data_IF_230433666741
#
_entry.id   IF_230433666741
#
_cell.length_a   1.000
_cell.length_b   1.000
_cell.length_c   1.000
_cell.angle_alpha   90.00
_cell.angle_beta   90.00
_cell.angle_gamma   90.00
#
_symmetry.space_group_name_H-M   'P 1'
#
loop_
_entity.id
_entity.type
_entity.pdbx_description
1 polymer ?
#
# COMPACT_ATOMS: atom_id res chain seq x y z
N UNK A 1 16.25 -28.84 -11.79
CA UNK A 1 14.53 -28.42 -11.22
C UNK A 1 14.23 -27.49 -12.48
N UNK A 2 12.94 -28.36 -12.60
CA UNK A 2 12.05 -27.42 -13.81
C UNK A 2 11.20 -26.08 -13.25
N UNK A 3 10.57 -25.42 -13.55
CA UNK A 3 9.85 -23.99 -13.22
C UNK A 3 8.78 -24.70 -12.10
N UNK A 4 9.24 -24.43 -11.45
CA UNK A 4 8.29 -24.17 -9.88
C UNK A 4 7.00 -23.76 -10.59
N UNK A 5 5.44 -24.15 -10.23
CA UNK A 5 4.00 -23.36 -10.85
C UNK A 5 4.71 -22.04 -10.12
N UNK A 6 4.91 -21.94 -8.23
CA UNK A 6 5.27 -20.60 -8.25
C UNK A 6 6.11 -19.51 -9.32
N UNK A 7 6.88 -20.23 -9.67
CA UNK A 7 7.93 -18.92 -10.29
C UNK A 7 7.10 -18.85 -11.83
N UNK A 8 6.11 -19.55 -12.12
CA UNK A 8 5.30 -19.45 -13.55
C UNK A 8 4.35 -18.71 -13.50
N UNK A 9 3.44 -18.78 -12.19
CA UNK A 9 2.44 -17.63 -11.86
C UNK A 9 2.91 -16.45 -12.07
N UNK A 10 4.30 -16.19 -10.99
CA UNK A 10 4.97 -14.70 -11.25
C UNK A 10 5.27 -14.37 -12.70
N UNK A 11 5.93 -15.24 -13.02
CA UNK A 11 6.01 -14.67 -14.49
C UNK A 11 4.97 -13.88 -15.39
N UNK A 12 3.83 -14.94 -15.23
CA UNK A 12 2.45 -14.10 -15.98
C UNK A 12 2.09 -13.16 -15.53
N UNK A 13 2.43 -13.23 -14.21
CA UNK A 13 2.09 -11.83 -13.67
C UNK A 13 2.74 -10.71 -14.13
N UNK A 14 3.76 -10.55 -14.27
CA UNK A 14 4.86 -9.34 -14.88
C UNK A 14 4.68 -9.33 -16.28
N UNK A 15 4.26 -10.11 -16.97
CA UNK A 15 4.09 -10.36 -18.47
C UNK A 15 2.27 -9.74 -18.53
N UNK A 16 1.56 -10.04 -17.74
CA UNK A 16 0.20 -9.71 -17.68
C UNK A 16 0.12 -8.23 -17.42
N UNK A 17 0.80 -7.92 -16.72
CA UNK A 17 0.96 -6.27 -16.15
C UNK A 17 1.21 -5.23 -17.15
N UNK A 18 2.48 -5.82 -17.80
CA UNK A 18 3.41 -4.98 -19.40
C UNK A 18 2.24 -5.04 -20.36
N UNK A 19 1.12 -5.73 -20.40
CA UNK A 19 0.12 -5.89 -21.40
C UNK A 19 -1.06 -5.09 -21.05
N UNK A 20 -0.79 -4.82 -19.55
CA UNK A 20 -2.06 -4.15 -18.50
C UNK A 20 -3.46 -5.03 -18.56
N UNK A 21 -3.26 -6.04 -18.50
CA UNK A 21 -4.33 -7.27 -18.14
C UNK A 21 -4.44 -7.52 -16.89
N UNK A 22 -4.82 -6.60 -15.85
CA UNK A 22 -5.10 -6.60 -14.94
C UNK A 22 -5.57 -7.42 -14.12
N UNK A 23 -6.95 -8.24 -14.86
CA UNK A 23 -8.22 -9.22 -14.55
C UNK A 23 -6.85 -10.40 -14.27
N UNK A 24 -6.46 -10.71 -15.30
CA UNK A 24 -5.08 -12.14 -15.47
C UNK A 24 -3.88 -11.84 -14.86
N UNK A 25 -3.21 -11.27 -14.76
CA UNK A 25 -2.57 -10.57 -13.44
C UNK A 25 -3.01 -11.06 -12.06
N UNK A 26 -4.13 -10.49 -11.56
CA UNK A 26 -4.96 -10.58 -10.23
C UNK A 26 -5.02 -12.00 -10.14
N UNK A 27 -5.68 -12.65 -11.37
CA UNK A 27 -6.50 -14.33 -11.25
C UNK A 27 -4.87 -15.26 -11.10
N UNK A 28 -3.75 -14.69 -11.08
CA UNK A 28 -2.79 -15.57 -11.02
C UNK A 28 -2.20 -15.38 -9.69
N UNK A 29 -2.14 -13.97 -9.27
CA UNK A 29 -2.02 -13.74 -7.78
C UNK A 29 -3.03 -14.33 -6.57
N UNK A 30 -4.28 -14.48 -6.83
CA UNK A 30 -5.62 -15.27 -6.15
C UNK A 30 -5.22 -16.90 -6.22
N UNK A 31 -4.56 -17.40 -7.33
CA UNK A 31 -3.90 -18.70 -7.32
C UNK A 31 -2.95 -18.89 -6.73
N UNK A 32 -1.45 -17.62 -6.75
CA UNK A 32 -1.08 -18.21 -5.56
C UNK A 32 -1.07 -18.21 -3.96
N UNK A 33 -2.08 -17.30 -3.83
CA UNK A 33 -2.84 -16.79 -2.76
C UNK A 33 -3.16 -17.97 -2.14
N UNK A 34 -3.93 -18.79 -2.76
CA UNK A 34 -4.21 -20.11 -2.50
C UNK A 34 -3.56 -21.21 -2.10
N UNK A 35 -2.17 -21.39 -2.36
CA UNK A 35 -0.98 -22.05 -2.31
C UNK A 35 -0.63 -21.96 -1.67
N UNK A 36 -0.37 -20.80 -1.37
CA UNK A 36 0.68 -19.99 -0.06
C UNK A 36 0.04 -18.74 0.53
N UNK A 37 -1.02 -19.14 1.39
CA UNK A 37 -2.08 -18.18 2.29
C UNK A 37 -1.24 -17.00 3.46
N UNK A 38 0.31 -17.66 3.69
CA UNK A 38 1.07 -16.65 4.66
C UNK A 38 2.02 -15.92 3.85
N UNK A 39 1.99 -15.94 2.51
CA UNK A 39 3.32 -15.44 1.84
C UNK A 39 2.64 -13.90 1.71
N UNK A 40 3.64 -13.20 2.59
CA UNK A 40 3.39 -11.92 2.93
C UNK A 40 3.68 -10.84 1.23
N UNK A 41 4.49 -11.67 0.54
CA UNK A 41 4.71 -10.99 -0.93
C UNK A 41 3.62 -11.22 -1.87
N UNK A 42 3.11 -12.48 -1.71
CA UNK A 42 1.80 -12.34 -2.82
C UNK A 42 0.94 -11.76 -2.40
N UNK A 43 0.47 -11.71 -0.83
CA UNK A 43 -0.44 -10.44 -0.15
C UNK A 43 -0.35 -9.03 -0.64
N UNK A 44 1.18 -8.87 -0.63
CA UNK A 44 1.28 -6.98 -1.08
C UNK A 44 0.84 -7.11 -2.77
N UNK A 45 1.96 -8.10 -3.11
CA UNK A 45 1.52 -7.54 -4.71
C UNK A 45 0.10 -8.01 -5.07
N UNK A 46 -1.24 -8.68 -4.71
CA UNK A 46 -2.69 -8.53 -4.75
C UNK A 46 -3.03 -7.23 -3.79
N UNK A 47 -2.07 -6.99 -2.98
CA UNK A 47 -3.02 -5.69 -2.29
C UNK A 47 -2.78 -4.43 -3.37
N UNK A 48 -1.11 -4.52 -3.94
CA UNK A 48 -1.06 -2.88 -4.96
C UNK A 48 -1.80 -3.15 -5.93
N UNK A 49 -1.97 -4.24 -6.72
CA UNK A 49 -2.52 -4.40 -8.30
C UNK A 49 -4.03 -4.67 -7.97
N UNK A 50 -4.58 -5.01 -6.55
CA UNK A 50 -6.07 -4.86 -6.92
C UNK A 50 -6.49 -3.09 -6.70
N UNK A 51 -6.01 -2.66 -5.72
CA UNK A 51 -6.48 -1.22 -5.64
C UNK A 51 -6.27 -0.01 -6.53
N UNK A 52 -5.09 -0.47 -7.40
CA UNK A 52 -4.52 0.44 -8.76
C UNK A 52 -5.36 -0.26 -10.15
N UNK A 53 -5.94 -1.53 -10.10
CA UNK A 53 -6.75 -1.71 -11.33
C UNK A 53 -8.04 -1.30 -10.79
N UNK A 54 -8.70 -1.05 -9.39
CA UNK A 54 -10.17 -0.41 -9.40
C UNK A 54 -10.16 0.80 -8.18
N UNK A 55 -9.89 1.66 -8.59
CA UNK A 55 -9.36 3.00 -7.66
C UNK A 55 -10.76 3.39 -7.33
N UNK A 56 -10.88 3.46 -5.74
CA UNK A 56 -12.00 3.90 -5.48
C UNK A 56 -13.20 2.59 -4.51
N UNK A 57 -13.11 1.67 -5.63
CA UNK A 57 -14.13 0.33 -5.58
C UNK A 57 -14.21 0.10 -4.15
N UNK A 58 -15.13 0.24 -3.33
CA UNK A 58 -15.15 -0.37 -1.64
C UNK A 58 -15.72 -1.87 -1.65
N UNK A 59 -15.62 -2.75 -2.58
CA UNK A 59 -15.50 -4.29 -2.31
C UNK A 59 -14.02 -4.73 -2.74
N UNK A 60 -13.44 -4.00 -3.48
CA UNK A 60 -11.41 -3.62 -3.35
C UNK A 60 -11.25 -3.56 -2.48
N UNK A 61 -11.40 -2.46 -2.40
CA UNK A 61 -11.23 -2.01 -0.43
C UNK A 61 -11.15 -2.78 0.61
N UNK A 62 -12.25 -3.48 0.98
CA UNK A 62 -12.78 -4.73 1.94
C UNK A 62 -11.96 -5.72 2.13
N UNK A 63 -11.72 -5.90 0.28
CA UNK A 63 -10.80 -6.94 -0.04
C UNK A 63 -9.15 -6.80 0.72
N UNK A 64 -9.12 -5.67 0.00
CA UNK A 64 -7.78 -5.80 0.85
C UNK A 64 -7.19 -5.74 2.32
N UNK A 65 -8.36 -5.23 2.97
CA UNK A 65 -8.43 -4.76 4.60
C UNK A 65 -8.34 -6.34 5.23
N UNK A 66 -8.88 -7.34 4.66
CA UNK A 66 -9.04 -8.48 5.10
C UNK A 66 -7.85 -9.35 4.45
N UNK A 67 -7.09 -9.10 3.86
CA UNK A 67 -6.18 -9.38 3.25
C UNK A 67 -4.79 -9.38 3.92
N UNK A 68 -4.86 -8.22 4.35
CA UNK A 68 -4.08 -8.05 5.43
C UNK A 68 -4.49 -8.10 7.25
N UNK A 69 -5.36 -8.69 7.46
CA UNK A 69 -5.68 -9.08 8.78
C UNK A 69 -4.83 -9.56 9.46
N UNK A 70 -4.69 -9.40 10.54
CA UNK A 70 -3.18 -9.67 11.85
C UNK A 70 -1.66 -9.72 11.38
N UNK A 71 -1.98 -8.77 9.99
CA UNK A 71 -0.53 -8.53 9.50
C UNK A 71 0.32 -6.59 10.89
N UNK A 72 1.32 -7.92 11.17
CA UNK A 72 1.97 -6.61 12.29
C UNK A 72 2.99 -5.76 11.53
N UNK A 73 4.05 -4.71 11.77
CA UNK A 73 4.91 -4.21 11.42
C UNK A 73 6.66 -4.94 11.51
N UNK A 74 6.97 -6.59 10.90
CA UNK A 74 7.97 -6.95 11.16
C UNK A 74 9.58 -6.37 10.81
N UNK A 75 8.90 -6.83 8.94
CA UNK A 75 9.68 -6.47 7.89
C UNK A 75 9.10 -5.37 6.79
N UNK A 76 9.90 -5.12 5.98
CA UNK A 76 9.94 -3.85 4.65
C UNK A 76 8.72 -4.26 4.59
N UNK A 77 7.85 -5.38 3.68
CA UNK A 77 7.15 -5.74 3.16
C UNK A 77 6.07 -6.03 3.62
N UNK A 78 5.88 -6.10 5.52
CA UNK A 78 4.69 -5.89 6.19
C UNK A 78 4.06 -4.53 6.18
N UNK A 79 4.68 -3.44 6.11
CA UNK A 79 4.80 -2.08 6.17
C UNK A 79 4.10 -1.82 4.75
N UNK A 80 4.87 -2.18 4.00
CA UNK A 80 4.25 -1.87 2.44
C UNK A 80 3.01 -2.46 2.36
N UNK A 81 2.65 -3.91 2.52
CA UNK A 81 1.24 -4.17 2.88
C UNK A 81 -0.04 -3.27 3.88
N UNK A 82 0.89 -2.81 4.99
CA UNK A 82 -0.07 -2.06 5.56
C UNK A 82 -0.21 -0.70 5.27
N UNK A 83 0.57 -0.02 4.35
CA UNK A 83 0.50 1.18 3.54
C UNK A 83 -1.10 0.57 2.62
N UNK A 84 -0.99 -0.37 2.23
CA UNK A 84 -2.01 -0.70 1.19
C UNK A 84 -3.44 -0.83 1.72
N UNK A 85 -3.14 -1.42 3.17
CA UNK A 85 -4.21 -1.61 3.77
C UNK A 85 -4.89 0.34 4.67
N UNK A 86 -3.90 0.61 4.68
CA UNK A 86 -4.33 2.30 5.56
C UNK A 86 -5.03 2.92 4.29
N UNK A 87 -5.03 2.92 2.95
CA UNK A 87 -4.93 3.22 1.54
C UNK A 87 -6.45 2.84 0.87
N UNK A 88 -6.83 1.54 1.76
CA UNK A 88 -8.04 0.45 1.91
C UNK A 88 -8.86 1.40 2.36
N UNK A 89 -8.59 1.37 3.93
CA UNK A 89 -9.09 1.99 4.95
C UNK A 89 -9.91 3.37 5.04
N UNK A 90 -8.86 4.51 4.10
CA UNK A 90 -9.08 5.70 3.66
C UNK A 90 -10.02 6.19 2.59
N UNK A 91 -10.00 5.14 1.62
CA UNK A 91 -10.81 4.73 0.85
C UNK A 91 -11.97 3.78 1.09
N UNK A 92 -12.16 3.74 2.20
CA UNK A 92 -13.64 3.44 3.10
C UNK A 92 -14.08 4.43 3.36
N UNK A 93 -13.40 5.75 3.77
CA UNK A 93 -14.15 6.56 4.85
C UNK A 93 -13.63 6.30 6.36
N UNK A 94 -12.78 5.40 6.74
CA UNK A 94 -12.60 4.67 8.33
C UNK A 94 -11.79 5.03 8.54
N UNK A 95 -11.37 6.91 8.39
CA UNK A 95 -9.93 7.49 8.76
C UNK A 95 -8.97 7.57 9.65
N UNK A 96 -9.90 7.28 11.23
CA UNK A 96 -9.20 6.66 12.44
C UNK A 96 -8.66 5.17 12.03
N UNK A 97 -9.00 4.41 11.19
CA UNK A 97 -8.40 3.26 11.15
C UNK A 97 -7.00 3.25 10.40
N UNK A 98 -7.21 4.13 8.87
CA UNK A 98 -6.37 4.22 8.38
C UNK A 98 -5.31 4.65 8.98
N UNK A 99 -5.69 5.97 10.07
CA UNK A 99 -4.42 6.36 10.55
C UNK A 99 -3.95 6.01 11.86
N UNK A 100 -4.34 4.74 12.42
CA UNK A 100 -3.66 4.20 13.27
C UNK A 100 -2.50 3.15 13.03
N UNK A 101 -3.12 2.79 11.33
CA UNK A 101 -2.70 1.71 10.89
C UNK A 101 -1.07 2.19 10.10
N UNK A 102 -1.11 3.25 9.72
CA UNK A 102 0.12 4.45 9.14
C UNK A 102 0.79 4.73 10.14
N UNK A 103 0.31 4.76 11.46
CA UNK A 103 1.17 5.41 12.99
C UNK A 103 1.79 4.05 13.26
N UNK A 104 0.89 2.98 13.27
CA UNK A 104 1.30 1.65 13.48
C UNK A 104 2.35 1.21 11.85
N UNK A 105 2.47 1.43 11.33
CA UNK A 105 3.24 0.99 10.11
C UNK A 105 4.83 2.19 9.72
N UNK A 106 4.95 3.39 10.73
CA UNK A 106 5.70 3.96 10.85
C UNK A 106 6.50 3.69 12.22
N UNK A 107 5.91 3.10 13.34
CA UNK A 107 6.78 2.74 14.37
C UNK A 107 8.31 2.19 13.88
N UNK A 108 8.50 1.33 13.06
CA UNK A 108 10.03 1.16 12.80
C UNK A 108 10.54 1.65 11.53
N UNK A 109 11.49 2.08 11.79
CA UNK A 109 11.91 3.11 10.58
C UNK A 109 13.61 2.53 10.28
N UNK A 110 13.92 1.55 10.59
CA UNK A 110 15.31 0.83 10.54
C UNK A 110 14.87 -0.49 9.39
N UNK A 111 15.97 -0.70 8.59
CA UNK A 111 15.54 -1.36 7.20
C UNK A 111 14.08 -1.29 6.66
N UNK A 112 13.52 -0.03 6.77
CA UNK A 112 12.79 0.63 5.59
C UNK A 112 13.42 1.54 4.13
N UNK A 113 12.66 1.25 3.06
CA UNK A 113 13.34 2.32 2.02
C UNK A 113 12.77 3.55 2.26
N UNK A 114 14.00 4.34 1.82
CA UNK A 114 13.30 5.86 2.44
C UNK A 114 11.77 6.03 1.57
N UNK A 115 11.90 5.68 -0.05
CA UNK A 115 10.77 5.46 -0.59
C UNK A 115 9.48 5.14 -0.07
N UNK A 116 9.39 3.78 0.99
CA UNK A 116 8.20 3.52 1.33
C UNK A 116 7.85 4.50 2.57
N UNK A 117 9.23 4.88 3.11
CA UNK A 117 8.48 5.66 4.57
C UNK A 117 8.28 6.98 3.71
N UNK A 118 8.57 7.65 2.81
CA UNK A 118 7.54 8.51 2.35
C UNK A 118 6.59 8.41 1.87
N UNK A 119 6.17 7.39 1.27
CA UNK A 119 4.22 6.95 1.12
C UNK A 119 3.76 7.02 1.96
N UNK A 120 4.44 6.29 3.05
CA UNK A 120 3.53 6.23 4.44
C UNK A 120 2.83 7.57 5.22
N UNK A 121 4.45 8.68 5.08
CA UNK A 121 3.93 10.18 5.28
C UNK A 121 3.10 11.17 4.61
N UNK A 122 2.85 10.58 3.59
CA UNK A 122 2.32 10.90 2.73
C UNK A 122 0.76 10.75 2.21
N UNK A 123 0.83 9.55 2.63
CA UNK A 123 -0.76 8.94 3.13
C UNK A 123 -1.46 9.26 4.47
N UNK A 124 -0.50 9.28 5.31
CA UNK A 124 -0.87 9.81 6.17
C UNK A 124 -1.42 11.44 6.58
N UNK A 125 -0.67 12.01 5.74
CA UNK A 125 -1.01 13.48 5.39
C UNK A 125 -2.43 13.38 4.97
N UNK A 126 -2.45 12.72 3.95
CA UNK A 126 -3.88 13.27 3.13
C UNK A 126 -5.21 12.20 4.07
N UNK A 127 -4.79 11.57 4.81
CA UNK A 127 -5.89 11.06 6.14
C UNK A 127 -5.85 12.25 6.94
N UNK A 128 -4.91 12.76 7.50
CA UNK A 128 -4.91 13.69 8.36
C UNK A 128 -5.64 15.31 8.15
N UNK A 129 -5.45 15.28 6.48
CA UNK A 129 -6.42 16.36 6.28
C UNK A 129 -8.13 15.80 5.66
N UNK A 130 -8.23 14.57 5.68
CA UNK A 130 -9.55 14.34 5.49
C UNK A 130 -9.89 14.40 7.09
N UNK A 131 -9.46 13.91 8.02
CA UNK A 131 -9.73 14.17 9.61
C UNK A 131 -10.17 15.70 9.82
N UNK A 132 -9.32 16.65 9.43
CA UNK A 132 -9.52 17.81 10.09
C UNK A 132 -8.51 18.18 10.65
N UNK A 133 -7.23 17.39 10.46
CA UNK A 133 -6.36 17.68 11.38
C UNK A 133 -4.99 18.31 11.09
N UNK A 134 -5.81 19.83 10.15
CA UNK A 134 -4.54 20.47 9.41
C UNK A 134 -3.06 20.65 9.90
N UNK A 135 -2.57 20.88 10.96
CA UNK A 135 -1.94 21.16 11.75
C UNK A 135 -0.81 20.24 11.56
N UNK A 136 -1.14 18.75 11.54
CA UNK A 136 -0.38 17.30 11.60
C UNK A 136 -0.34 16.81 10.28
N UNK A 137 -1.02 17.01 9.47
CA UNK A 137 -1.20 17.05 8.07
C UNK A 137 0.34 17.76 7.37
N UNK A 138 0.17 19.35 7.64
CA UNK A 138 0.99 20.18 7.22
C UNK A 138 2.76 19.83 7.92
N UNK A 139 2.47 19.21 9.23
CA UNK A 139 3.53 18.75 9.78
C UNK A 139 4.32 17.86 8.82
N UNK A 140 3.69 16.94 8.34
CA UNK A 140 4.14 15.43 7.80
C UNK A 140 4.32 15.71 6.31
N UNK A 141 3.60 16.83 5.77
CA UNK A 141 4.07 17.48 4.61
C UNK A 141 5.51 18.27 4.57
N UNK A 142 5.88 19.14 5.69
CA UNK A 142 6.84 19.78 5.48
C UNK A 142 7.95 18.96 6.05
N UNK A 143 7.43 17.82 6.66
CA UNK A 143 8.82 16.91 6.47
C UNK A 143 9.46 16.20 5.15
N UNK A 144 8.40 15.84 4.58
CA UNK A 144 8.18 15.34 3.17
C UNK A 144 8.97 16.23 1.62
N UNK A 145 8.39 17.46 1.98
CA UNK A 145 9.11 18.70 1.04
C UNK A 145 10.62 18.83 1.37
N UNK A 146 11.18 18.77 2.78
CA UNK A 146 12.07 18.78 3.14
C UNK A 146 13.29 17.71 2.88
N UNK A 147 12.95 16.88 2.23
CA UNK A 147 13.64 15.24 1.73
C UNK A 147 13.50 15.24 0.68
N UNK A 148 12.10 15.64 -0.16
CA UNK A 148 12.09 15.28 -1.08
C UNK A 148 11.15 16.47 -1.90
N UNK A 149 11.19 17.33 -2.48
CA UNK A 149 10.87 18.54 -2.86
C UNK A 149 9.69 18.67 -4.08
N UNK A 150 9.85 17.79 -5.05
CA UNK A 150 9.90 17.03 -5.80
C UNK A 150 8.27 16.18 -5.79
N UNK A 151 8.44 15.36 -4.52
CA UNK A 151 6.84 14.55 -3.93
C UNK A 151 5.81 14.53 -4.28
N UNK A 152 5.32 13.78 -5.29
CA UNK A 152 3.76 14.27 -5.71
C UNK A 152 3.56 15.38 -5.79
N UNK A 153 2.13 16.26 -4.72
CA UNK A 153 1.46 17.73 -4.73
C UNK A 153 1.64 17.83 -3.79
N UNK A 154 2.95 17.89 -2.87
CA UNK A 154 3.90 18.29 -2.02
C UNK A 154 3.68 19.91 -1.81
N UNK A 155 3.99 20.13 -2.51
CA UNK A 155 4.72 21.62 -2.71
C UNK A 155 3.00 22.18 -2.94
N UNK A 156 2.30 21.77 -3.74
CA UNK A 156 1.12 23.00 -4.22
C UNK A 156 0.31 22.58 -2.79
N UNK A 157 0.17 21.29 -1.89
CA UNK A 157 -0.65 21.16 -1.18
C UNK A 157 0.33 22.49 0.56
N UNK A 158 1.08 22.37 0.22
CA UNK A 158 2.27 23.25 0.90
C UNK A 158 1.52 24.97 0.87
N UNK A 159 1.06 25.10 -0.57
CA UNK A 159 1.22 26.56 -1.09
C UNK A 159 2.67 27.10 -1.61
N UNK A 160 3.95 26.05 -1.95
CA UNK A 160 4.46 26.74 -2.76
C UNK A 160 5.06 26.67 -3.82
#
# INVERSE_FOLDING_TARGET
>A
MGPDLRGVLLGLVEVYQRQERWQDAIACLEKLRRLEPDDVVVKLSLAELLLDAHPGDKNICQKVVRLAEGIENDTSIHAALLLYKARALHGLGLLDAARETLTAALRRKKGRSEELLRALRYERALVYEDLGQRRRSRSELEKLYAEDPDYEDVAERLGL
#
